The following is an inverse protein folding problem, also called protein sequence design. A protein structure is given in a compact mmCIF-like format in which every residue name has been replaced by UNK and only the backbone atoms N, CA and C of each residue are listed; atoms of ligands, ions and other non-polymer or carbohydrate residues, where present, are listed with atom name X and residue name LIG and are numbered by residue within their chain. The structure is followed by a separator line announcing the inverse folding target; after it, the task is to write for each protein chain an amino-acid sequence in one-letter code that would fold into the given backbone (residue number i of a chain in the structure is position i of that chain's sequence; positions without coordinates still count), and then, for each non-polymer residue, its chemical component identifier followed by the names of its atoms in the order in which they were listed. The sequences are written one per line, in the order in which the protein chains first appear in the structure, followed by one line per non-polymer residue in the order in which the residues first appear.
data_IF_550926906194
#
_entry.id   IF_550926906194
#
_cell.length_a   1.000
_cell.length_b   1.000
_cell.length_c   1.000
_cell.angle_alpha   90.00
_cell.angle_beta   90.00
_cell.angle_gamma   90.00
#
_symmetry.space_group_name_H-M   'P 1'
#
loop_
_entity.id
_entity.type
_entity.pdbx_description
1 polymer ?
#
# COMPACT_ATOMS: atom_id res chain seq x y z
N UNK A 1 -11.28 1.83 25.57
CA UNK A 1 -9.88 0.53 25.90
C UNK A 1 -9.22 1.56 24.68
N UNK A 2 -8.01 1.92 24.46
CA UNK A 2 -7.26 2.02 23.92
C UNK A 2 -6.54 0.48 22.99
N UNK A 3 -6.88 0.76 21.77
CA UNK A 3 -6.29 -0.58 20.77
C UNK A 3 -5.46 0.00 19.95
N UNK A 4 -5.00 -1.17 19.34
CA UNK A 4 -3.79 -0.57 18.20
C UNK A 4 -4.33 -0.89 16.90
N UNK A 5 -3.47 -0.03 16.40
CA UNK A 5 -3.66 0.25 14.24
C UNK A 5 -2.56 0.31 13.72
N UNK A 6 -2.54 -0.29 12.50
CA UNK A 6 -1.44 0.05 11.88
C UNK A 6 -1.45 1.28 11.32
N UNK A 7 -1.10 1.78 10.45
CA UNK A 7 -1.24 2.96 9.36
C UNK A 7 -0.05 2.98 8.19
N UNK A 8 -0.67 2.58 6.98
CA UNK A 8 0.47 2.08 5.91
C UNK A 8 -0.11 3.50 4.80
N UNK A 9 0.35 4.60 5.17
CA UNK A 9 0.40 5.64 4.00
C UNK A 9 1.61 5.48 2.80
N UNK A 10 0.89 5.74 1.79
CA UNK A 10 1.74 5.68 0.36
C UNK A 10 1.67 7.43 0.48
N UNK A 11 3.06 8.28 0.19
CA UNK A 11 3.38 9.41 -0.21
C UNK A 11 4.02 9.43 -1.84
N UNK A 12 3.82 10.67 -2.32
CA UNK A 12 3.81 10.73 -3.67
C UNK A 12 5.74 11.49 -3.97
N UNK A 13 6.76 11.03 -3.17
CA UNK A 13 7.99 11.19 -3.50
C UNK A 13 8.99 10.33 -3.07
N UNK A 14 10.41 10.07 -3.39
CA UNK A 14 11.19 9.52 -3.12
C UNK A 14 12.78 10.28 -2.35
N UNK A 15 12.01 11.90 -2.59
CA UNK A 15 13.45 12.83 -1.69
C UNK A 15 13.64 12.47 -0.13
N UNK A 16 14.94 11.79 -0.27
CA UNK A 16 15.08 12.22 1.23
C UNK A 16 15.07 12.84 2.32
N UNK A 17 15.00 14.18 1.79
CA UNK A 17 14.77 15.26 3.11
C UNK A 17 13.40 15.26 3.70
N UNK A 18 12.31 14.95 2.50
CA UNK A 18 10.96 15.15 2.76
C UNK A 18 10.68 13.76 3.74
N UNK A 19 11.24 12.80 3.18
CA UNK A 19 10.93 11.53 4.03
C UNK A 19 11.22 11.56 5.33
N UNK A 20 12.97 11.99 6.05
CA UNK A 20 13.37 12.13 6.96
C UNK A 20 12.78 13.38 8.06
N UNK A 21 11.94 14.06 7.05
CA UNK A 21 10.58 15.34 8.17
C UNK A 21 9.73 13.97 8.40
N UNK A 22 8.92 13.09 7.67
CA UNK A 22 8.08 12.70 7.88
C UNK A 22 8.11 11.51 9.16
N UNK A 23 9.26 10.60 8.80
CA UNK A 23 10.03 9.84 9.72
C UNK A 23 9.65 10.39 11.12
N UNK A 24 10.78 11.43 10.99
CA UNK A 24 10.97 12.36 12.04
C UNK A 24 9.29 12.95 12.80
N UNK A 25 8.38 13.19 12.17
CA UNK A 25 7.17 13.95 12.73
C UNK A 25 6.46 12.48 13.29
N UNK A 26 6.71 11.46 12.98
CA UNK A 26 6.02 10.15 13.22
C UNK A 26 6.77 9.51 14.70
N UNK A 27 7.74 9.36 14.73
CA UNK A 27 8.29 9.35 15.64
C UNK A 27 8.50 10.28 16.78
N UNK A 28 8.12 11.44 16.67
CA UNK A 28 8.03 12.22 17.84
C UNK A 28 6.80 12.01 18.40
N UNK A 29 5.55 11.01 17.83
CA UNK A 29 4.17 11.30 18.33
C UNK A 29 4.60 10.01 19.22
N UNK A 30 4.35 10.21 20.75
CA UNK A 30 4.61 9.38 21.67
C UNK A 30 3.21 7.72 21.49
N UNK A 31 3.86 6.96 22.01
CA UNK A 31 3.33 5.54 21.65
C UNK A 31 3.45 5.39 20.33
N UNK A 32 3.89 5.55 19.36
CA UNK A 32 4.00 5.44 17.80
C UNK A 32 5.78 5.14 17.88
N UNK A 33 5.22 3.74 16.91
CA UNK A 33 6.48 2.96 16.31
C UNK A 33 6.83 2.84 14.93
N UNK A 34 7.58 3.55 14.44
CA UNK A 34 8.02 3.76 12.89
C UNK A 34 8.67 2.42 12.61
N UNK A 35 7.57 1.15 12.04
CA UNK A 35 8.63 0.14 11.30
C UNK A 35 9.34 0.03 10.46
N UNK A 36 8.58 0.40 9.28
CA UNK A 36 9.62 0.67 8.09
C UNK A 36 9.11 2.24 7.56
N UNK A 37 10.04 2.51 6.71
CA UNK A 37 10.22 3.07 5.25
C UNK A 37 10.81 2.39 4.13
N UNK A 38 9.66 2.63 3.29
CA UNK A 38 10.41 1.79 2.05
C UNK A 38 10.04 2.91 0.51
N UNK A 39 10.91 3.71 0.31
CA UNK A 39 11.27 4.47 -0.94
C UNK A 39 11.50 3.15 -1.97
N UNK A 40 10.82 3.91 -3.25
CA UNK A 40 10.48 3.58 -4.75
C UNK A 40 11.58 4.54 -5.33
N UNK A 41 12.72 4.39 -5.37
CA UNK A 41 13.09 5.65 -6.80
C UNK A 41 11.71 5.92 -7.89
N UNK A 42 12.12 5.19 -8.60
CA UNK A 42 11.62 5.13 -10.11
C UNK A 42 10.14 5.12 -10.14
N UNK A 43 9.33 4.89 -8.96
CA UNK A 43 7.88 4.94 -8.80
C UNK A 43 7.80 6.59 -8.12
N UNK A 44 8.98 7.21 -7.73
CA UNK A 44 8.78 7.96 -7.26
C UNK A 44 7.60 8.23 -5.92
N UNK A 45 7.81 7.33 -5.31
CA UNK A 45 6.62 7.20 -4.45
C UNK A 45 7.03 6.43 -3.21
N UNK A 46 6.75 6.38 -1.80
CA UNK A 46 7.49 5.95 -0.80
C UNK A 46 5.88 5.55 0.38
N UNK A 47 6.60 4.06 0.51
CA UNK A 47 5.57 3.14 2.00
C UNK A 47 6.11 3.72 3.50
N UNK A 48 4.91 4.60 3.96
CA UNK A 48 5.76 4.28 5.58
C UNK A 48 4.57 3.16 6.10
N UNK A 49 5.44 2.75 7.51
CA UNK A 49 4.54 1.92 8.38
C UNK A 49 4.72 2.22 9.16
N UNK A 50 3.53 2.08 10.43
CA UNK A 50 3.84 2.63 11.57
C UNK A 50 2.76 2.30 12.84
N UNK A 51 2.51 1.79 13.76
CA UNK A 51 1.89 1.55 14.83
C UNK A 51 1.59 1.83 15.79
N UNK A 52 1.02 1.72 16.86
CA UNK A 52 0.69 2.48 17.95
C UNK A 52 -1.12 2.45 18.19
N UNK A 53 -1.55 3.10 19.63
CA UNK A 53 -2.57 3.11 20.10
C UNK A 53 -3.27 3.99 18.99
N UNK A 54 -4.60 4.05 18.58
CA UNK A 54 -5.29 4.39 17.42
C UNK A 54 -5.53 5.72 17.48
N UNK A 55 -5.81 6.94 18.61
CA UNK A 55 -5.40 8.17 18.73
C UNK A 55 -3.82 8.35 18.43
N UNK A 56 -2.74 7.80 18.51
CA UNK A 56 -1.58 8.50 18.56
C UNK A 56 -0.96 8.35 16.92
N UNK A 57 -1.71 7.21 16.37
CA UNK A 57 -1.21 7.01 15.37
C UNK A 57 -2.04 7.73 14.06
N UNK A 58 -3.46 7.99 14.60
CA UNK A 58 -4.39 9.30 14.02
C UNK A 58 -3.43 11.01 14.08
N UNK A 59 -2.90 11.04 15.12
CA UNK A 59 -2.50 12.40 15.26
C UNK A 59 -0.89 12.14 14.39
N UNK A 60 -0.02 11.12 14.65
CA UNK A 60 0.96 11.11 13.35
C UNK A 60 1.01 10.86 12.26
N UNK A 61 -0.53 10.56 11.86
CA UNK A 61 -0.99 10.42 10.36
C UNK A 61 -1.42 11.82 9.68
N UNK A 62 -1.88 12.59 10.75
CA UNK A 62 -1.95 14.12 10.79
C UNK A 62 -0.54 14.80 10.13
N UNK A 63 0.26 14.85 11.44
CA UNK A 63 1.87 15.51 11.15
C UNK A 63 2.27 15.16 9.65
N UNK A 64 1.83 13.44 9.40
CA UNK A 64 2.50 13.21 7.76
C UNK A 64 1.96 14.23 6.36
N UNK A 65 0.46 14.00 6.92
CA UNK A 65 -0.47 14.76 5.73
C UNK A 65 0.20 16.22 5.35
N UNK A 66 0.44 17.25 6.77
CA UNK A 66 0.46 18.75 6.72
C UNK A 66 2.16 18.47 6.19
N UNK A 67 3.13 17.64 6.31
CA UNK A 67 4.08 17.85 5.45
C UNK A 67 4.15 17.22 3.90
N UNK A 68 3.86 16.07 3.71
CA UNK A 68 3.48 15.89 2.59
C UNK A 68 2.57 16.86 1.98
N UNK A 69 1.88 17.58 2.19
CA UNK A 69 0.87 18.59 1.56
C UNK A 69 1.71 19.91 1.08
N UNK A 70 2.51 20.31 2.31
CA UNK A 70 2.74 21.04 1.63
C UNK A 70 4.18 21.54 1.53
N UNK A 71 5.13 19.93 1.09
CA UNK A 71 6.23 19.92 0.11
C UNK A 71 5.73 19.34 -1.31
N UNK A 72 4.77 18.41 -1.43
CA UNK A 72 4.88 17.57 -2.47
C UNK A 72 3.96 18.40 -3.62
N UNK A 73 4.51 19.04 -5.12
CA UNK A 73 3.21 19.38 -5.95
C UNK A 73 2.99 18.23 -6.98
N UNK A 74 2.25 17.65 -6.96
CA UNK A 74 1.88 16.88 -7.63
C UNK A 74 1.78 16.96 -9.59
N UNK A 75 1.40 18.73 -9.46
CA UNK A 75 1.56 19.37 -10.70
C UNK A 75 2.93 18.86 -11.73
N UNK A 76 3.70 18.70 -10.44
CA UNK A 76 5.09 18.55 -11.54
C UNK A 76 5.87 17.25 -10.98
N UNK A 77 4.64 16.35 -10.52
CA UNK A 77 5.54 14.81 -9.79
C UNK A 77 5.28 13.52 -11.07
N UNK A 78 6.10 12.91 -10.90
CA UNK A 78 6.89 12.16 -11.90
C UNK A 78 7.12 10.69 -11.57
N UNK A 79 6.21 9.52 -12.11
CA UNK A 79 7.42 8.44 -11.45
C UNK A 79 6.11 7.49 -12.36
N UNK A 80 7.07 6.23 -12.45
CA UNK A 80 6.34 4.93 -12.95
C UNK A 80 4.79 4.35 -12.26
N UNK A 81 4.44 4.56 -11.09
CA UNK A 81 3.68 3.71 -10.31
C UNK A 81 2.68 4.94 -10.53
N UNK A 82 1.50 4.18 -10.37
CA UNK A 82 -0.38 4.81 -10.23
C UNK A 82 -0.33 5.71 -9.12
N UNK A 83 -0.58 7.11 -9.09
CA UNK A 83 -0.88 7.98 -8.10
C UNK A 83 -2.01 8.86 -8.54
N UNK A 84 -2.55 9.36 -7.26
CA UNK A 84 -3.73 10.04 -7.65
C UNK A 84 -3.64 11.72 -6.70
N UNK A 85 -2.77 11.24 -5.70
CA UNK A 85 -2.32 12.64 -4.71
C UNK A 85 -1.00 12.58 -3.79
N UNK A 86 -0.56 13.63 -3.26
CA UNK A 86 0.64 13.82 -2.50
C UNK A 86 0.69 12.56 -1.14
N UNK A 87 -0.30 12.46 -0.98
CA UNK A 87 -0.33 11.58 -0.21
C UNK A 87 -2.07 10.49 -0.72
N UNK A 88 -1.44 9.61 -0.83
CA UNK A 88 -1.96 8.50 -2.61
C UNK A 88 -3.15 7.90 -1.75
N UNK A 89 -2.41 7.15 -1.02
CA UNK A 89 -3.37 6.19 -0.28
C UNK A 89 -3.34 6.01 1.13
N UNK A 90 -4.26 6.13 2.48
CA UNK A 90 -4.19 5.93 3.68
C UNK A 90 -4.96 5.29 3.95
N UNK A 91 -4.45 3.74 4.16
CA UNK A 91 -5.35 2.64 5.55
C UNK A 91 -4.58 2.72 6.52
N UNK A 92 -5.95 2.27 7.51
CA UNK A 92 -5.77 2.19 8.39
C UNK A 92 -6.12 0.40 9.05
N UNK A 93 -5.62 -0.21 9.96
CA UNK A 93 -5.96 -1.36 9.89
C UNK A 93 -5.68 -1.49 11.71
N UNK A 94 -7.04 -2.60 11.73
CA UNK A 94 -6.95 -2.91 13.18
C UNK A 94 -6.16 -3.87 13.39
N UNK A 95 -5.60 -4.26 14.40
CA UNK A 95 -4.51 -5.46 15.02
C UNK A 95 -4.73 -6.36 16.40
N UNK A 96 -5.87 -5.22 17.03
CA UNK A 96 -6.28 -5.68 18.32
C UNK A 96 -7.52 -6.44 17.82
N UNK A 97 -8.43 -6.94 18.75
CA UNK A 97 -9.62 -7.25 18.89
C UNK A 97 -10.80 -7.03 17.88
N UNK A 98 -12.01 -7.61 16.89
CA UNK A 98 -12.52 -6.69 16.04
C UNK A 98 -13.96 -6.28 16.29
N UNK A 99 -13.90 -6.33 18.01
CA UNK A 99 -15.12 -5.52 18.56
C UNK A 99 -15.12 -3.95 18.70
N UNK A 100 -13.22 -3.79 17.91
CA UNK A 100 -13.17 -2.10 18.18
C UNK A 100 -13.22 -1.24 16.12
N UNK A 101 -13.99 -2.96 15.58
CA UNK A 101 -14.00 -2.35 14.16
C UNK A 101 -14.87 -1.22 13.64
N UNK A 102 -16.04 -1.11 14.54
CA UNK A 102 -16.61 0.05 13.95
C UNK A 102 -16.29 1.44 15.45
N UNK A 103 -15.68 1.24 16.20
CA UNK A 103 -15.08 2.26 16.76
C UNK A 103 -14.05 2.96 16.07
N UNK A 104 -13.24 2.20 15.21
CA UNK A 104 -12.04 2.43 14.03
C UNK A 104 -12.34 3.42 13.06
N UNK A 105 -13.91 2.60 12.56
CA UNK A 105 -14.06 2.88 11.04
C UNK A 105 -14.84 4.68 11.53
N UNK A 106 -15.47 4.74 12.45
CA UNK A 106 -16.08 6.43 12.65
C UNK A 106 -14.62 7.40 12.78
N UNK A 107 -14.04 6.77 13.69
CA UNK A 107 -12.79 7.57 13.94
C UNK A 107 -11.88 8.24 12.77
N UNK A 108 -11.83 6.94 11.63
CA UNK A 108 -11.15 7.29 10.61
C UNK A 108 -12.17 8.04 9.80
N UNK A 109 -13.45 8.04 9.70
CA UNK A 109 -14.19 8.82 9.31
C UNK A 109 -14.04 10.24 9.49
N UNK A 110 -14.30 10.22 10.80
CA UNK A 110 -13.82 11.91 11.40
C UNK A 110 -12.64 12.55 11.10
N UNK A 111 -11.59 11.30 11.33
CA UNK A 111 -10.48 12.06 11.02
C UNK A 111 -10.02 12.62 8.95
N UNK A 112 -11.05 11.57 8.42
CA UNK A 112 -10.84 12.02 6.78
C UNK A 112 -11.78 13.16 6.83
N UNK A 113 -13.24 13.50 7.26
CA UNK A 113 -13.62 15.02 7.32
C UNK A 113 -12.98 16.24 8.11
N UNK A 114 -11.73 15.63 9.01
CA UNK A 114 -11.19 17.18 9.94
C UNK A 114 -9.90 17.45 8.71
N UNK A 115 -9.16 16.10 8.40
CA UNK A 115 -8.16 16.88 7.45
C UNK A 115 -8.47 17.24 5.88
N UNK A 116 -9.69 16.65 5.83
CA UNK A 116 -9.95 17.47 4.11
C UNK A 116 -10.51 18.77 4.54
N UNK A 117 -11.32 19.31 5.37
CA UNK A 117 -11.53 20.37 5.81
C UNK A 117 -10.43 21.29 5.91
N UNK A 118 -9.29 21.22 6.84
CA UNK A 118 -7.71 21.59 7.30
C UNK A 118 -7.43 22.18 6.20
N UNK A 119 -7.47 21.19 4.99
CA UNK A 119 -6.19 21.13 3.67
C UNK A 119 -6.76 21.15 2.40
N UNK A 120 -7.93 21.53 2.37
CA UNK A 120 -9.15 21.45 1.14
C UNK A 120 -8.64 20.23 0.29
N UNK A 121 -8.48 19.35 0.75
CA UNK A 121 -8.16 17.67 0.26
C UNK A 121 -9.03 16.80 -0.14
N UNK A 122 -9.20 16.62 -1.21
CA UNK A 122 -10.33 15.81 -1.80
C UNK A 122 -9.75 14.20 -1.21
N UNK A 123 -10.46 13.77 -0.74
CA UNK A 123 -10.46 12.06 -0.36
C UNK A 123 -11.78 11.15 -0.26
N UNK A 124 -11.48 9.99 -1.10
CA UNK A 124 -11.95 9.01 -1.92
C UNK A 124 -12.25 8.09 -0.49
N UNK A 125 -12.98 7.31 0.04
CA UNK A 125 -13.31 5.66 1.03
C UNK A 125 -13.09 4.85 -0.20
N UNK A 126 -12.51 4.15 0.26
CA UNK A 126 -12.64 2.39 -0.34
C UNK A 126 -12.44 1.73 1.01
N UNK A 127 -12.74 0.10 0.69
CA UNK A 127 -13.16 -0.44 1.26
C UNK A 127 -14.30 -0.30 2.67
N UNK A 128 -13.96 -0.37 3.67
CA UNK A 128 -14.61 -0.52 5.31
C UNK A 128 -15.32 1.14 4.82
N UNK A 129 -14.43 2.35 4.36
CA UNK A 129 -14.84 3.66 4.36
C UNK A 129 -15.21 4.41 2.83
N UNK A 130 -15.96 2.99 2.16
CA UNK A 130 -16.18 3.01 0.74
C UNK A 130 -18.19 4.00 1.27
N UNK A 131 -17.91 4.74 0.12
CA UNK A 131 -19.42 5.36 0.08
C UNK A 131 -20.21 4.37 -0.63
N UNK A 132 -19.77 3.88 -2.04
CA UNK A 132 -20.54 2.95 -2.75
C UNK A 132 -20.07 1.66 -3.26
N UNK A 133 -20.68 0.44 -3.75
CA UNK A 133 -19.89 -0.85 -3.57
C UNK A 133 -18.65 -1.05 -4.29
N UNK A 134 -19.18 0.04 -5.48
CA UNK A 134 -18.36 0.59 -6.64
C UNK A 134 -16.55 1.07 -6.30
N UNK A 135 -16.78 1.81 -4.86
CA UNK A 135 -15.52 2.36 -4.40
C UNK A 135 -15.09 1.49 -3.60
N UNK A 136 -15.31 0.15 -3.58
CA UNK A 136 -14.49 -0.98 -2.18
C UNK A 136 -13.44 -1.29 -2.86
N UNK A 137 -13.11 -1.30 -4.25
CA UNK A 137 -12.02 -1.80 -4.66
C UNK A 137 -11.09 -0.42 -5.47
N UNK A 138 -9.69 -0.53 -4.47
CA UNK A 138 -8.98 0.90 -4.36
C UNK A 138 -8.54 0.88 -6.11
N UNK A 139 -7.84 0.34 -6.74
CA UNK A 139 -8.09 -0.03 -8.21
C UNK A 139 -9.11 0.90 -9.01
N UNK A 140 -10.50 0.72 -8.72
CA UNK A 140 -11.09 1.86 -9.33
C UNK A 140 -11.24 3.12 -8.53
N UNK A 141 -11.77 2.90 -7.65
CA UNK A 141 -10.94 4.71 -6.68
C UNK A 141 -9.84 5.33 -7.26
N UNK A 142 -8.85 4.40 -7.87
CA UNK A 142 -7.79 5.16 -8.17
C UNK A 142 -7.37 5.19 -9.99
N UNK A 143 -9.04 4.68 -10.63
CA UNK A 143 -9.19 4.44 -12.18
C UNK A 143 -8.56 6.16 -12.34
N UNK A 144 -8.15 6.56 -13.41
CA UNK A 144 -7.32 7.87 -14.50
C UNK A 144 -6.60 8.49 -13.58
N UNK A 145 -5.55 7.87 -12.44
CA UNK A 145 -4.72 8.54 -11.79
C UNK A 145 -5.41 9.79 -11.29
N UNK A 146 -4.03 10.70 -11.20
CA UNK A 146 -3.96 12.30 -11.06
C UNK A 146 -4.25 12.94 -12.04
N UNK A 147 -3.92 12.78 -13.21
CA UNK A 147 -4.70 12.90 -14.92
C UNK A 147 -5.87 13.26 -15.14
N UNK A 148 -6.45 12.03 -14.45
CA UNK A 148 -8.09 11.57 -14.54
C UNK A 148 -8.75 12.75 -13.39
N UNK A 149 -8.10 13.29 -12.61
CA UNK A 149 -9.03 13.84 -11.30
C UNK A 149 -9.52 15.05 -11.73
N UNK A 150 -9.57 15.80 -12.87
CA UNK A 150 -9.97 17.04 -13.45
C UNK A 150 -11.89 16.22 -14.37
N UNK A 151 -11.08 15.38 -15.18
CA UNK A 151 -12.19 15.13 -15.84
C UNK A 151 -13.30 13.92 -14.68
N UNK A 152 -12.83 13.85 -13.60
CA UNK A 152 -13.38 13.07 -12.55
C UNK A 152 -15.02 13.97 -11.91
N UNK A 153 -14.22 15.29 -11.52
CA UNK A 153 -14.61 16.12 -10.55
C UNK A 153 -16.01 16.67 -11.78
N UNK A 154 -15.87 17.17 -13.16
CA UNK A 154 -16.73 17.59 -14.28
C UNK A 154 -17.58 16.67 -14.81
N UNK A 155 -17.26 15.17 -14.37
CA UNK A 155 -18.33 14.43 -14.81
C UNK A 155 -19.18 13.50 -13.87
N UNK A 156 -18.81 14.64 -12.11
CA UNK A 156 -19.80 14.19 -10.66
C UNK A 156 -19.39 13.07 -10.16
N UNK A 157 -18.46 12.37 -10.44
CA UNK A 157 -17.73 11.26 -9.26
C UNK A 157 -16.80 12.02 -8.58
N UNK A 158 -17.56 12.85 -7.73
CA UNK A 158 -16.95 13.48 -6.36
C UNK A 158 -16.42 12.77 -5.28
N UNK A 159 -15.51 13.52 -4.45
CA UNK A 159 -14.76 12.93 -3.39
C UNK A 159 -16.15 12.44 -2.35
N UNK A 160 -15.78 11.77 -1.34
CA UNK A 160 -16.59 11.80 0.06
C UNK A 160 -16.40 12.16 0.91
N UNK A 161 -14.93 13.13 1.36
CA UNK A 161 -14.89 14.43 1.80
C UNK A 161 -13.77 15.19 0.87
N UNK A 162 -14.11 16.83 1.19
CA UNK A 162 -13.30 17.68 1.08
C UNK A 162 -14.42 18.42 -0.37
N UNK A 163 -13.54 18.92 -1.12
CA UNK A 163 -13.89 19.82 -2.15
C UNK A 163 -15.22 19.42 -3.33
N UNK A 164 -15.86 19.79 -3.71
CA UNK A 164 -16.62 19.71 -4.47
C UNK A 164 -16.50 19.99 -6.00
N UNK A 165 -15.90 20.97 -6.03
CA UNK A 165 -15.18 21.31 -7.43
C UNK A 165 -13.71 21.21 -7.11
N UNK A 166 -12.91 21.02 -8.71
CA UNK A 166 -11.68 20.85 -8.58
C UNK A 166 -10.95 22.29 -8.08
N UNK A 167 -10.48 22.37 -7.63
CA UNK A 167 -9.85 23.60 -6.93
C UNK A 167 -8.14 23.97 -6.34
N UNK A 168 -7.53 24.86 -6.93
CA UNK A 168 -6.19 24.93 -7.37
C UNK A 168 -5.60 24.02 -5.74
N UNK A 169 -6.48 23.91 -4.98
CA UNK A 169 -5.50 22.80 -3.73
C UNK A 169 -5.44 21.41 -4.52
N UNK A 170 -6.71 20.92 -4.92
CA UNK A 170 -6.98 19.70 -5.96
C UNK A 170 -5.96 19.33 -6.71
N UNK A 171 -5.82 20.52 -7.45
CA UNK A 171 -4.64 20.08 -8.55
C UNK A 171 -3.61 20.86 -7.85
N UNK A 172 -3.29 20.90 -6.98
CA UNK A 172 -1.76 20.90 -6.18
C UNK A 172 -1.18 19.46 -5.53
N UNK A 173 -2.47 18.96 -4.83
CA UNK A 173 -1.86 18.08 -3.97
C UNK A 173 -2.87 16.91 -4.11
N UNK A 174 -3.40 16.66 -5.55
CA UNK A 174 -4.04 15.68 -6.00
C UNK A 174 -5.37 15.58 -5.36
N UNK A 175 -5.28 13.50 -5.30
CA UNK A 175 -6.87 13.26 -3.75
C UNK A 175 -6.50 11.85 -3.36
N UNK A 176 -6.74 11.79 -2.07
CA UNK A 176 -6.23 10.53 -1.45
C UNK A 176 -7.33 9.33 -1.32
N UNK A 177 -6.77 8.24 -1.39
CA UNK A 177 -7.37 6.72 -1.04
C UNK A 177 -7.71 6.88 0.30
N UNK A 178 -8.34 6.52 0.80
CA UNK A 178 -8.48 6.32 3.06
C UNK A 178 -9.37 5.61 3.03
N UNK A 179 -8.86 4.63 3.79
CA UNK A 179 -9.54 3.76 4.46
C UNK A 179 -9.74 2.69 5.98
N UNK A 180 -10.33 2.40 6.12
CA UNK A 180 -10.12 1.13 7.44
C UNK A 180 -10.53 -0.34 6.40
N UNK A 181 -9.32 -1.25 6.81
CA UNK A 181 -9.49 -2.33 5.72
C UNK A 181 -9.08 -3.94 6.46
N UNK A 182 -8.93 -4.96 5.94
CA UNK A 182 -8.62 -6.13 6.64
C UNK A 182 -7.08 -5.71 6.68
N UNK A 183 -6.16 -6.51 7.68
CA UNK A 183 -4.85 -7.07 7.47
C UNK A 183 -4.72 -7.39 6.13
N UNK A 184 -3.65 -7.19 5.20
CA UNK A 184 -2.94 -7.62 3.80
C UNK A 184 -1.73 -7.52 4.27
N UNK A 185 -0.96 -8.34 3.31
CA UNK A 185 0.69 -8.52 3.02
C UNK A 185 0.75 -8.11 1.70
N UNK A 186 1.56 -7.44 1.37
CA UNK A 186 1.88 -6.91 0.33
C UNK A 186 3.76 -7.86 0.05
N UNK A 187 3.42 -8.65 -0.99
CA UNK A 187 4.12 -9.65 -1.41
C UNK A 187 4.98 -9.82 -3.20
N UNK A 188 5.89 -9.94 -3.07
CA UNK A 188 6.65 -9.84 -4.29
C UNK A 188 7.36 -11.16 -4.58
N UNK A 189 7.20 -11.80 -5.54
CA UNK A 189 8.24 -13.08 -5.73
C UNK A 189 8.85 -12.70 -7.33
N UNK A 190 10.44 -13.16 -6.91
CA UNK A 190 11.42 -12.17 -7.97
C UNK A 190 11.55 -13.83 -8.94
N UNK A 191 11.70 -13.70 -9.85
CA UNK A 191 11.88 -13.99 -10.98
C UNK A 191 13.20 -13.77 -11.83
N UNK A 192 13.90 -15.20 -11.82
CA UNK A 192 15.23 -15.10 -12.87
C UNK A 192 15.69 -16.42 -13.46
N UNK A 193 16.45 -15.84 -14.73
CA UNK A 193 17.00 -17.12 -15.83
C UNK A 193 16.10 -16.19 -17.31
N UNK A 194 16.38 -16.72 -18.26
CA UNK A 194 15.98 -16.75 -19.72
C UNK A 194 15.97 -14.86 -20.16
N UNK A 195 15.41 -14.55 -21.49
CA UNK A 195 15.48 -12.96 -21.54
C UNK A 195 14.45 -12.37 -20.72
N UNK A 196 14.42 -11.12 -20.95
CA UNK A 196 13.74 -10.31 -20.12
C UNK A 196 12.68 -9.84 -20.41
N UNK A 197 11.79 -10.11 -21.64
CA UNK A 197 10.62 -10.00 -22.36
C UNK A 197 9.75 -11.63 -22.24
N UNK A 198 10.73 -12.88 -22.46
CA UNK A 198 9.88 -13.98 -22.01
C UNK A 198 9.89 -14.26 -20.12
N UNK A 199 10.42 -13.97 -19.45
CA UNK A 199 10.35 -13.65 -18.22
C UNK A 199 9.44 -13.08 -17.65
N UNK A 200 9.23 -11.62 -17.98
CA UNK A 200 8.16 -10.89 -17.94
C UNK A 200 6.53 -11.55 -18.73
N UNK A 201 6.69 -12.23 -19.59
CA UNK A 201 5.99 -13.07 -20.15
C UNK A 201 5.02 -14.00 -19.45
N UNK A 202 6.31 -14.60 -18.36
CA UNK A 202 6.27 -15.59 -17.75
C UNK A 202 5.53 -14.99 -16.34
N UNK A 203 6.07 -14.28 -15.61
CA UNK A 203 5.50 -13.24 -14.84
C UNK A 203 3.94 -13.11 -14.75
N UNK A 204 3.61 -12.54 -16.03
CA UNK A 204 1.85 -12.25 -16.51
C UNK A 204 0.98 -13.43 -16.31
N UNK A 205 1.75 -14.74 -16.38
CA UNK A 205 1.02 -15.85 -16.49
C UNK A 205 1.03 -16.49 -15.42
N UNK A 206 1.98 -16.31 -14.45
CA UNK A 206 2.12 -16.90 -13.24
C UNK A 206 0.87 -15.94 -12.08
N UNK A 207 0.92 -14.77 -12.45
CA UNK A 207 0.16 -13.70 -11.84
C UNK A 207 -1.19 -14.05 -11.68
N UNK A 208 -1.73 -14.25 -13.34
CA UNK A 208 -2.83 -15.06 -13.90
C UNK A 208 -3.26 -16.21 -13.33
N UNK A 209 -2.12 -17.19 -12.81
CA UNK A 209 -3.05 -18.49 -12.54
C UNK A 209 -3.01 -18.38 -10.95
N UNK A 210 -2.37 -17.61 -9.97
CA UNK A 210 -2.75 -17.51 -9.13
C UNK A 210 -3.60 -16.67 -8.33
N UNK A 211 -4.18 -15.41 -8.82
CA UNK A 211 -5.18 -14.52 -8.17
C UNK A 211 -6.34 -15.20 -8.48
N UNK A 212 -7.01 -14.63 -7.26
CA UNK A 212 -8.47 -15.29 -6.91
C UNK A 212 -9.40 -14.99 -7.92
N UNK A 213 -9.49 -13.76 -8.96
CA UNK A 213 -10.67 -13.58 -9.65
C UNK A 213 -10.47 -14.52 -11.08
N UNK A 214 -9.08 -15.45 -10.77
CA UNK A 214 -9.17 -16.13 -12.46
C UNK A 214 -9.53 -17.38 -11.82
N UNK A 215 -9.67 -17.66 -11.06
CA UNK A 215 -9.85 -18.80 -9.99
C UNK A 215 -8.20 -19.59 -9.41
N UNK A 216 -7.60 -18.65 -9.04
CA UNK A 216 -6.32 -19.24 -8.52
C UNK A 216 -6.68 -19.12 -6.96
N UNK A 217 -5.97 -19.08 -5.97
CA UNK A 217 -5.59 -18.78 -4.51
C UNK A 217 -6.23 -17.73 -3.66
N UNK A 218 -6.88 -18.11 -2.76
CA UNK A 218 -8.24 -17.24 -1.72
C UNK A 218 -7.30 -15.92 -1.81
N UNK A 219 -8.44 -14.68 -1.87
CA UNK A 219 -7.64 -13.33 -1.59
C UNK A 219 -6.14 -13.10 -2.30
N UNK A 220 -5.90 -13.49 -2.96
CA UNK A 220 -4.83 -13.07 -4.20
C UNK A 220 -5.06 -12.57 -4.99
N UNK A 221 -4.50 -11.02 -5.10
CA UNK A 221 -4.17 -10.06 -6.01
C UNK A 221 -3.19 -10.09 -6.35
N UNK A 222 -2.92 -10.02 -7.66
CA UNK A 222 -1.78 -10.23 -8.45
C UNK A 222 -1.43 -9.84 -9.95
N UNK A 223 -0.04 -9.34 -10.13
CA UNK A 223 0.23 -8.86 -11.57
C UNK A 223 1.77 -9.47 -11.53
N UNK A 224 2.18 -9.47 -12.96
CA UNK A 224 3.81 -9.64 -13.19
C UNK A 224 4.21 -8.38 -13.81
N UNK A 225 5.29 -7.52 -13.38
CA UNK A 225 5.88 -6.86 -13.40
C UNK A 225 7.24 -6.54 -13.53
N UNK A 226 8.13 -5.38 -14.43
CA UNK A 226 9.39 -5.68 -14.52
C UNK A 226 9.80 -4.05 -13.56
N UNK A 227 10.65 -4.40 -12.66
CA UNK A 227 11.62 -3.21 -11.93
C UNK A 227 12.85 -2.58 -12.24
N UNK A 228 12.88 -1.68 -13.13
CA UNK A 228 14.41 -1.28 -14.20
C UNK A 228 15.34 -0.91 -12.58
N UNK A 229 15.03 -0.71 -11.77
CA UNK A 229 16.11 -0.05 -10.54
C UNK A 229 16.74 -1.09 -10.11
N UNK A 230 16.63 -2.42 -10.32
CA UNK A 230 17.13 -3.99 -10.14
C UNK A 230 17.25 -4.66 -11.16
N UNK A 231 16.47 -4.57 -12.42
CA UNK A 231 16.79 -4.80 -13.67
C UNK A 231 15.79 -6.71 -13.27
N UNK A 232 14.89 -6.22 -12.83
CA UNK A 232 14.65 -7.12 -11.91
C UNK A 232 12.74 -8.11 -12.67
N UNK A 233 12.52 -8.93 -12.87
CA UNK A 233 10.89 -9.29 -13.12
C UNK A 233 10.32 -9.53 -11.63
N UNK A 234 9.17 -9.26 -11.35
CA UNK A 234 8.05 -9.66 -10.11
C UNK A 234 7.24 -10.30 -10.25
N UNK A 235 6.64 -11.52 -9.93
CA UNK A 235 5.12 -11.51 -9.46
C UNK A 235 4.66 -11.09 -8.27
N UNK A 236 4.20 -9.54 -8.51
CA UNK A 236 3.87 -8.68 -7.41
C UNK A 236 2.41 -9.34 -6.94
N UNK A 237 2.06 -9.58 -5.60
CA UNK A 237 1.42 -9.80 -4.58
C UNK A 237 0.32 -8.97 -3.95
N UNK A 238 -0.71 -8.81 -3.33
CA UNK A 238 -1.37 -8.60 -2.40
C UNK A 238 -2.07 -9.78 -1.96
N UNK A 239 -2.43 -10.09 -0.60
CA UNK A 239 -2.46 -11.17 0.02
C UNK A 239 -3.55 -10.36 1.10
N UNK A 240 -4.63 -10.46 0.72
CA UNK A 240 -5.88 -9.43 1.11
C UNK A 240 -6.69 -10.39 2.33
N UNK A 241 -6.16 -12.01 2.25
CA UNK A 241 -6.92 -12.66 3.40
C UNK A 241 -5.63 -13.93 3.39
N UNK A 242 -4.36 -13.39 4.05
CA UNK A 242 -3.53 -14.29 4.61
C UNK A 242 -3.23 -15.37 5.25
N UNK A 243 -4.91 -15.55 6.19
CA UNK A 243 -4.85 -16.64 6.72
C UNK A 243 -5.23 -17.70 5.83
N UNK A 244 -5.75 -17.79 4.61
CA UNK A 244 -6.26 -18.15 3.40
C UNK A 244 -5.66 -18.75 2.82
N UNK A 245 -4.25 -17.69 2.40
CA UNK A 245 -3.18 -18.33 1.31
C UNK A 245 -2.68 -17.20 1.71
N UNK A 246 -1.26 -17.89 2.33
CA UNK A 246 -0.15 -17.09 2.89
C UNK A 246 1.04 -16.78 2.34
N UNK A 247 2.13 -16.10 2.92
CA UNK A 247 3.19 -15.92 1.78
C UNK A 247 4.35 -17.51 1.60
N UNK A 248 3.95 -18.28 2.40
CA UNK A 248 4.91 -19.65 2.42
C UNK A 248 3.79 -20.51 1.12
N UNK A 249 2.71 -20.40 1.27
CA UNK A 249 1.56 -21.07 -0.07
C UNK A 249 1.74 -20.18 -1.35
N UNK A 250 1.83 -18.85 -1.33
CA UNK A 250 2.08 -18.38 -2.47
C UNK A 250 3.45 -18.72 -2.90
N UNK A 251 4.28 -18.68 -2.17
CA UNK A 251 6.08 -18.77 -2.73
C UNK A 251 6.06 -20.06 -2.93
N UNK A 252 5.74 -20.86 -2.78
CA UNK A 252 5.93 -22.04 -3.17
C UNK A 252 5.09 -22.25 -4.57
N UNK A 253 4.09 -22.07 -4.45
CA UNK A 253 3.31 -21.84 -6.04
C UNK A 253 3.83 -21.13 -6.98
N UNK A 254 4.26 -19.96 -6.39
CA UNK A 254 4.61 -19.50 -7.81
C UNK A 254 6.43 -20.11 -8.56
N UNK A 255 7.10 -20.83 -6.91
CA UNK A 255 8.54 -21.14 -7.69
C UNK A 255 7.55 -22.75 -8.28
N UNK A 256 6.52 -23.56 -8.45
CA UNK A 256 5.91 -24.85 -9.25
C UNK A 256 5.82 -24.15 -10.77
N UNK A 257 5.28 -22.90 -10.74
CA UNK A 257 4.91 -22.79 -11.93
C UNK A 257 6.29 -21.80 -12.80
N UNK A 258 6.73 -21.36 -11.78
CA UNK A 258 8.00 -21.16 -12.64
C UNK A 258 9.25 -21.70 -13.45
N UNK A 259 9.27 -22.77 -12.98
CA UNK A 259 10.05 -24.43 -13.21
C UNK A 259 9.35 -25.12 -14.12
N UNK A 260 8.09 -24.69 -14.23
CA UNK A 260 7.03 -25.54 -15.75
C UNK A 260 7.70 -24.61 -16.76
N UNK A 261 7.67 -23.09 -16.62
CA UNK A 261 7.73 -22.22 -17.48
C UNK A 261 9.49 -21.94 -17.62
N UNK A 262 10.29 -22.82 -17.03
CA UNK A 262 11.87 -22.97 -17.60
C UNK A 262 12.45 -21.60 -16.59
N UNK A 263 11.44 -21.29 -15.48
CA UNK A 263 12.36 -19.73 -15.06
C UNK A 263 12.72 -20.43 -13.12
N UNK A 264 13.26 -19.58 -12.40
CA UNK A 264 13.25 -19.60 -11.21
C UNK A 264 13.20 -19.06 -10.21
N UNK A 265 12.69 -18.72 -9.17
CA UNK A 265 12.01 -18.15 -8.36
C UNK A 265 12.97 -17.92 -6.91
N UNK A 266 14.14 -17.13 -6.67
CA UNK A 266 14.89 -18.36 -5.88
C UNK A 266 14.63 -17.28 -4.22
N UNK A 267 13.94 -16.43 -4.72
CA UNK A 267 13.59 -15.08 -3.43
C UNK A 267 12.53 -14.37 -3.51
N UNK A 268 12.26 -13.68 -2.10
CA UNK A 268 11.05 -12.90 -2.59
C UNK A 268 11.19 -11.34 -1.87
N UNK A 269 10.69 -10.45 -2.04
CA UNK A 269 10.68 -9.22 -1.43
C UNK A 269 8.91 -8.70 -0.46
N UNK A 270 9.14 -8.27 1.02
CA UNK A 270 8.06 -7.87 1.81
C UNK A 270 8.12 -6.19 1.69
N UNK A 271 6.67 -5.95 1.06
CA UNK A 271 6.55 -4.76 1.55
C UNK A 271 5.93 -4.37 2.43
N UNK A 272 6.16 -3.49 3.50
CA UNK A 272 5.83 -2.74 4.62
C UNK A 272 5.83 -4.68 6.02
N UNK A 273 5.21 -4.91 7.06
CA UNK A 273 5.35 -5.70 8.23
C UNK A 273 4.05 -6.98 7.44
N UNK A 274 4.67 -7.85 8.56
CA UNK A 274 4.38 -9.06 8.28
C UNK A 274 3.52 -10.02 9.55
N UNK A 275 2.54 -10.33 9.99
CA UNK A 275 2.42 -11.22 10.97
C UNK A 275 3.16 -12.55 11.29
N UNK A 276 3.72 -12.68 12.38
CA UNK A 276 4.08 -13.80 12.57
C UNK A 276 3.70 -15.27 12.23
N UNK A 277 2.67 -15.11 12.13
CA UNK A 277 1.43 -16.48 11.94
C UNK A 277 2.24 -16.67 10.44
N UNK A 278 2.20 -15.80 9.73
CA UNK A 278 2.33 -16.25 7.63
C UNK A 278 4.04 -17.28 7.76
N UNK A 279 4.77 -17.03 8.69
CA UNK A 279 5.77 -18.25 8.72
C UNK A 279 5.53 -19.52 9.17
N UNK A 280 4.34 -20.32 8.70
CA UNK A 280 4.23 -21.49 8.83
C UNK A 280 4.76 -22.74 8.57
N UNK A 281 6.08 -22.93 7.21
CA UNK A 281 6.31 -23.73 6.76
C UNK A 281 8.11 -23.58 6.45
N UNK A 282 7.81 -21.67 5.95
CA UNK A 282 9.12 -21.17 5.46
C UNK A 282 9.63 -20.26 6.37
N UNK A 283 10.51 -20.25 6.62
CA UNK A 283 11.27 -19.19 7.53
C UNK A 283 11.59 -17.79 6.74
N UNK A 284 11.89 -16.68 7.34
CA UNK A 284 12.04 -15.79 6.26
C UNK A 284 13.37 -15.59 5.48
N UNK A 285 14.59 -16.28 5.74
CA UNK A 285 15.85 -16.88 4.93
C UNK A 285 15.26 -18.19 3.74
N UNK A 286 14.46 -18.97 4.13
CA UNK A 286 14.26 -19.78 2.83
C UNK A 286 12.90 -19.09 1.80
N UNK A 287 11.95 -17.75 2.04
CA UNK A 287 11.71 -16.79 1.30
C UNK A 287 12.28 -16.23 0.32
N UNK A 288 13.68 -16.39 0.81
CA UNK A 288 14.75 -15.41 0.54
C UNK A 288 14.90 -13.98 0.83
N UNK A 289 13.70 -12.98 1.94
CA UNK A 289 14.04 -12.18 2.17
C UNK A 289 15.48 -11.70 2.46
N UNK A 290 15.71 -10.21 2.30
CA UNK A 290 16.91 -9.59 2.52
C UNK A 290 17.61 -9.93 0.96
N UNK A 291 17.61 -10.42 0.36
CA UNK A 291 18.52 -10.55 -0.95
C UNK A 291 18.13 -9.09 -1.87
N UNK A 292 16.67 -8.74 -1.79
CA UNK A 292 16.74 -7.27 -3.00
C UNK A 292 17.10 -6.03 -2.39
N UNK A 293 16.25 -6.36 -0.45
CA UNK A 293 16.38 -5.06 0.22
C UNK A 293 16.80 -5.98 1.67
N UNK A 294 17.29 -5.01 1.94
CA UNK A 294 17.28 -5.24 3.51
C UNK A 294 16.08 -5.83 4.55
N UNK A 295 16.02 -6.74 5.27
CA UNK A 295 14.85 -7.21 5.77
C UNK A 295 15.42 -6.99 7.49
N UNK A 296 14.66 -7.32 8.52
CA UNK A 296 14.95 -7.01 9.52
C UNK A 296 14.03 -7.28 10.43
N UNK A 297 13.47 -7.96 12.10
CA UNK A 297 12.41 -8.39 12.40
C UNK A 297 11.54 -6.90 13.31
N UNK A 298 12.00 -5.89 13.41
CA UNK A 298 11.04 -4.78 13.04
C UNK A 298 9.89 -5.17 12.29
N UNK A 299 9.95 -5.85 11.43
CA UNK A 299 8.87 -6.06 10.01
C UNK A 299 7.86 -7.44 10.25
N UNK A 300 8.08 -8.18 11.28
CA UNK A 300 7.41 -8.72 12.22
C UNK A 300 6.40 -8.48 12.94
N UNK A 301 5.22 -8.50 13.23
CA UNK A 301 4.05 -8.26 14.05
C UNK A 301 3.87 -9.37 14.64
N UNK A 302 3.83 -9.74 16.24
CA UNK A 302 3.45 -10.44 16.78
C UNK A 302 2.00 -10.20 17.45
N UNK A 303 1.06 -10.78 16.12
CA UNK A 303 -0.32 -10.52 15.45
C UNK A 303 -0.90 -11.84 15.20
#
# INVERSE_FOLDING_TARGET
MSYRIECIPNVSTADPAILERIAAAIEATEGVTLHFVDPGKSANRTVFTYLGPASQVLKATESLFAIALSEIDMRQHQGVHPRMGAVDVCPFVLLDDETHADDLLERVRTFAKDISTKHDLAIYGYEYLASSSERKNLAAVRQGEYEGLQGRFASGDLPDFGPQTFTPAVALHGATAMSVRPLMVAYNVNLVGGELMERLKAAKTIAGKIRERDGGMPGVKAIGWYLPDFDLVQVSCNLTKPNEAGVCEVFTRVQELAAALGFEAPSSELIGCIPQSQFTTLTSAELGFGQLKPFNERRVLDI
#
